data_IF_481205441491
#
_entry.id   IF_481205441491
#
_cell.length_a   1.000
_cell.length_b   1.000
_cell.length_c   1.000
_cell.angle_alpha   90.00
_cell.angle_beta   90.00
_cell.angle_gamma   90.00
#
_symmetry.space_group_name_H-M   'P 1'
#
loop_
_entity.id
_entity.type
_entity.pdbx_description
1 polymer ?
#
# COMPACT_ATOMS: atom_id res chain seq x y z
N UNK A 1 -49.04 -16.38 -13.93
CA UNK A 1 -48.18 -15.79 -12.34
C UNK A 1 -47.75 -16.15 -11.51
N UNK A 2 -47.89 -17.38 -10.75
CA UNK A 2 -46.34 -18.01 -10.78
C UNK A 2 -44.93 -18.09 -11.17
N UNK A 3 -44.82 -18.47 -12.30
CA UNK A 3 -44.02 -18.31 -13.56
C UNK A 3 -43.04 -16.97 -13.71
N UNK A 4 -43.76 -16.04 -13.78
CA UNK A 4 -43.72 -14.49 -14.03
C UNK A 4 -43.27 -13.72 -12.63
N UNK A 5 -43.59 -14.19 -11.29
CA UNK A 5 -43.42 -13.73 -10.20
C UNK A 5 -41.24 -14.87 -10.25
N UNK A 6 -41.45 -16.05 -10.41
CA UNK A 6 -39.99 -16.62 -10.37
C UNK A 6 -39.35 -15.62 -10.82
N UNK A 7 -39.68 -15.88 -12.10
CA UNK A 7 -39.03 -14.96 -13.47
C UNK A 7 -38.13 -13.87 -13.36
N UNK A 8 -38.95 -12.99 -12.55
CA UNK A 8 -38.76 -11.63 -12.08
C UNK A 8 -37.38 -11.67 -10.89
N UNK A 9 -37.70 -12.26 -10.09
CA UNK A 9 -36.99 -12.80 -9.17
C UNK A 9 -35.37 -12.91 -9.97
N UNK A 10 -35.23 -13.89 -10.50
CA UNK A 10 -34.04 -14.13 -11.20
C UNK A 10 -33.39 -13.54 -12.03
N UNK A 11 -34.28 -12.36 -12.75
CA UNK A 11 -33.79 -10.82 -13.72
C UNK A 11 -33.07 -9.84 -12.62
N UNK A 12 -34.24 -9.90 -11.52
CA UNK A 12 -33.62 -8.46 -10.51
C UNK A 12 -32.39 -9.74 -9.69
N UNK A 13 -31.98 -10.81 -9.43
CA UNK A 13 -30.95 -11.33 -8.71
C UNK A 13 -29.54 -11.21 -9.89
N UNK A 14 -29.66 -11.36 -11.31
CA UNK A 14 -29.45 -11.24 -12.55
C UNK A 14 -28.99 -9.74 -12.67
N UNK A 15 -29.59 -8.42 -12.39
CA UNK A 15 -29.75 -7.11 -11.93
C UNK A 15 -28.65 -6.96 -11.20
N UNK A 16 -28.63 -6.86 -9.73
CA UNK A 16 -27.71 -7.11 -9.17
C UNK A 16 -26.59 -7.13 -9.29
N UNK A 17 -26.03 -8.61 -9.55
CA UNK A 17 -24.91 -9.08 -9.83
C UNK A 17 -24.27 -8.23 -11.00
N UNK A 18 -24.86 -7.53 -11.53
CA UNK A 18 -24.71 -7.02 -12.79
C UNK A 18 -24.02 -5.65 -12.22
N UNK A 19 -24.70 -5.04 -11.56
CA UNK A 19 -24.58 -3.84 -10.44
C UNK A 19 -23.42 -3.94 -9.81
N UNK A 20 -22.97 -5.18 -9.21
CA UNK A 20 -21.81 -5.12 -8.72
C UNK A 20 -20.76 -5.50 -9.40
N UNK A 21 -20.88 -6.44 -10.15
CA UNK A 21 -19.86 -6.67 -11.24
C UNK A 21 -18.74 -5.32 -11.77
N UNK A 22 -20.41 -4.37 -12.39
CA UNK A 22 -19.92 -3.06 -12.72
C UNK A 22 -19.08 -1.91 -11.67
N UNK A 23 -19.90 -1.91 -10.26
CA UNK A 23 -18.86 -1.55 -9.42
C UNK A 23 -17.37 -2.06 -9.35
N UNK A 24 -17.40 -3.26 -8.95
CA UNK A 24 -16.16 -3.73 -9.24
C UNK A 24 -14.97 -3.22 -10.52
N UNK A 25 -15.48 -3.43 -11.39
CA UNK A 25 -14.85 -2.22 -12.80
C UNK A 25 -14.29 -0.89 -12.46
N UNK A 26 -14.98 -0.62 -11.46
CA UNK A 26 -14.98 0.96 -11.64
C UNK A 26 -13.79 1.38 -10.74
N UNK A 27 -14.04 0.51 -9.14
CA UNK A 27 -12.84 0.23 -8.52
C UNK A 27 -11.43 -0.27 -9.15
N UNK A 28 -11.86 -1.22 -9.74
CA UNK A 28 -10.00 -2.28 -10.63
C UNK A 28 -9.71 -0.58 -11.61
N UNK A 29 -10.70 0.35 -12.48
CA UNK A 29 -10.08 1.00 -13.13
C UNK A 29 -9.45 2.60 -12.29
N UNK A 30 -10.10 2.50 -11.33
CA UNK A 30 -9.23 3.73 -10.12
C UNK A 30 -8.33 3.63 -9.74
N UNK A 31 -8.31 2.10 -9.33
CA UNK A 31 -6.88 1.39 -9.01
C UNK A 31 -5.46 1.51 -10.01
N UNK A 32 -6.23 1.05 -11.50
CA UNK A 32 -4.88 1.09 -12.17
C UNK A 32 -5.04 2.51 -12.91
N UNK A 33 -5.49 3.79 -12.80
CA UNK A 33 -5.20 5.18 -12.85
C UNK A 33 -4.38 5.79 -11.83
N UNK A 34 -4.68 5.52 -10.83
CA UNK A 34 -4.01 6.12 -9.60
C UNK A 34 -3.48 5.32 -8.55
N UNK A 35 -3.98 4.14 -7.80
CA UNK A 35 -2.86 3.50 -7.06
C UNK A 35 -2.04 2.68 -7.31
N UNK A 36 -2.20 2.15 -8.39
CA UNK A 36 -0.83 1.12 -8.81
C UNK A 36 0.36 2.03 -9.08
N UNK A 37 0.15 3.01 -10.28
CA UNK A 37 1.28 3.68 -10.48
C UNK A 37 1.95 4.67 -9.25
N UNK A 38 0.97 5.25 -8.58
CA UNK A 38 1.63 6.05 -7.20
C UNK A 38 2.39 4.73 -6.73
N UNK A 39 2.23 3.39 -6.15
CA UNK A 39 2.60 2.79 -5.50
C UNK A 39 3.83 2.26 -5.87
N UNK A 40 3.82 2.20 -7.61
CA UNK A 40 5.24 1.99 -8.25
C UNK A 40 6.30 3.19 -8.34
N UNK A 41 5.58 4.18 -8.76
CA UNK A 41 6.76 5.45 -8.09
C UNK A 41 7.09 5.59 -6.62
N UNK A 42 6.63 5.52 -5.74
CA UNK A 42 7.01 5.16 -4.13
C UNK A 42 8.24 3.95 -4.18
N UNK A 43 8.01 2.88 -4.71
CA UNK A 43 8.49 1.51 -4.47
C UNK A 43 9.80 1.95 -5.22
N UNK A 44 10.09 2.94 -6.44
CA UNK A 44 11.18 2.78 -7.56
C UNK A 44 12.00 4.21 -6.52
N UNK A 45 11.66 4.94 -6.47
CA UNK A 45 12.14 6.06 -5.43
C UNK A 45 12.91 5.13 -3.78
N UNK A 46 12.23 4.07 -3.39
CA UNK A 46 12.98 3.71 -2.51
C UNK A 46 13.61 2.90 -2.69
N UNK A 47 13.50 2.12 -3.56
CA UNK A 47 15.18 1.29 -4.58
C UNK A 47 16.02 2.28 -4.82
N UNK A 48 16.00 2.87 -5.65
CA UNK A 48 16.65 4.10 -5.89
C UNK A 48 18.09 5.16 -4.85
N UNK A 49 16.79 4.86 -3.62
CA UNK A 49 17.21 5.51 -2.76
C UNK A 49 18.11 4.58 -1.88
N UNK A 50 17.93 3.26 -1.73
CA UNK A 50 18.84 2.03 -1.14
C UNK A 50 20.10 2.14 -2.11
N UNK A 51 19.76 1.86 -2.94
CA UNK A 51 21.30 2.04 -4.03
C UNK A 51 21.77 3.30 -3.89
N UNK A 52 21.46 4.20 -3.37
CA UNK A 52 22.37 6.08 -3.30
C UNK A 52 23.25 5.50 -1.65
N UNK A 53 22.32 4.96 -1.18
CA UNK A 53 22.66 4.72 0.38
C UNK A 53 23.81 3.61 0.38
N UNK A 54 23.69 2.63 -0.44
CA UNK A 54 24.35 1.65 0.15
C UNK A 54 26.01 1.98 -0.98
N UNK A 55 26.00 2.72 -2.06
CA UNK A 55 26.92 3.37 -2.60
C UNK A 55 27.38 4.39 -1.94
N UNK A 56 26.74 5.04 -1.24
CA UNK A 56 27.68 6.01 -0.03
C UNK A 56 28.07 5.37 0.48
N UNK A 57 27.54 4.20 1.70
CA UNK A 57 28.18 3.34 2.59
C UNK A 57 29.18 2.69 2.50
N UNK A 58 29.55 2.25 0.94
CA UNK A 58 30.29 1.69 0.47
C UNK A 58 31.78 2.55 0.10
N UNK A 59 31.49 3.64 -0.36
CA UNK A 59 32.38 5.07 -0.50
C UNK A 59 33.04 5.19 0.70
N UNK A 60 32.10 5.25 1.85
CA UNK A 60 32.89 5.81 3.10
C UNK A 60 33.35 5.06 4.40
N UNK A 61 32.92 3.71 4.03
CA UNK A 61 33.46 2.61 5.05
C UNK A 61 34.92 2.25 4.60
N UNK A 62 35.60 2.03 5.36
CA UNK A 62 36.86 1.53 4.50
C UNK A 62 36.90 -0.15 4.73
N UNK A 63 37.86 -0.48 3.25
CA UNK A 63 37.55 -2.24 3.21
C UNK A 63 37.66 -2.78 4.51
N UNK A 64 39.06 -2.55 5.19
CA UNK A 64 39.29 -3.36 6.28
C UNK A 64 38.66 -3.30 7.63
N UNK A 65 37.86 -4.15 8.42
CA UNK A 65 36.65 -3.96 9.11
C UNK A 65 37.17 -3.68 10.32
N UNK A 66 38.83 -3.48 10.39
CA UNK A 66 39.08 -3.32 11.96
C UNK A 66 39.44 -1.28 11.73
N UNK A 67 39.64 -0.99 10.68
CA UNK A 67 39.54 0.46 10.69
C UNK A 67 38.17 1.41 11.11
N UNK A 68 37.72 0.97 12.36
CA UNK A 68 36.46 1.89 12.44
C UNK A 68 36.83 3.15 12.98
N UNK A 69 36.02 4.64 12.13
CA UNK A 69 36.29 5.56 12.37
C UNK A 69 34.34 6.46 12.42
N UNK A 70 34.37 7.32 13.53
CA UNK A 70 32.77 7.83 13.55
C UNK A 70 33.19 8.89 14.26
N UNK A 71 32.69 10.03 14.04
CA UNK A 71 32.27 11.49 14.28
C UNK A 71 30.83 11.44 15.31
N UNK A 72 31.37 11.52 16.34
CA UNK A 72 30.24 12.15 17.53
C UNK A 72 30.11 13.58 18.11
N UNK A 73 29.38 14.06 18.01
CA UNK A 73 29.60 15.58 18.27
C UNK A 73 30.54 16.28 17.17
N UNK A 74 31.91 16.87 17.57
CA UNK A 74 32.96 17.66 17.08
C UNK A 74 33.71 16.92 17.24
N UNK A 75 34.39 15.35 17.57
CA UNK A 75 34.73 14.25 17.87
C UNK A 75 34.75 12.90 16.87
N UNK A 76 36.10 12.64 16.42
CA UNK A 76 36.17 11.49 16.13
C UNK A 76 36.47 10.03 16.69
N UNK A 77 36.37 9.31 17.09
CA UNK A 77 36.15 7.86 17.53
C UNK A 77 36.70 7.09 16.38
N UNK A 78 38.09 6.06 17.16
CA UNK A 78 38.02 5.25 16.51
C UNK A 78 37.98 3.57 17.52
N UNK A 79 37.49 3.80 18.56
CA UNK A 79 37.04 2.65 19.35
C UNK A 79 35.75 2.53 19.15
N UNK A 80 35.35 1.59 18.97
CA UNK A 80 33.56 1.29 18.92
C UNK A 80 32.87 1.32 19.92
N UNK A 81 33.14 1.18 21.74
CA UNK A 81 32.79 1.25 22.65
C UNK A 81 32.93 2.39 23.19
N UNK A 82 34.33 3.27 22.83
CA UNK A 82 33.92 5.03 23.31
C UNK A 82 33.00 5.60 22.68
N UNK A 83 32.59 5.21 20.83
CA UNK A 83 31.98 5.86 20.06
C UNK A 83 30.30 5.56 20.68
N UNK A 84 30.19 4.49 21.23
CA UNK A 84 28.71 4.34 21.69
C UNK A 84 28.61 4.69 22.86
N UNK A 85 29.61 5.20 23.41
CA UNK A 85 29.41 5.87 24.78
C UNK A 85 29.40 7.33 24.43
N UNK A 86 29.97 8.12 23.09
CA UNK A 86 29.67 9.18 23.05
C UNK A 86 28.32 9.46 22.09
N UNK A 87 27.98 8.60 21.78
CA UNK A 87 26.24 8.75 21.58
C UNK A 87 25.54 8.74 22.66
N UNK A 88 25.47 7.60 23.59
CA UNK A 88 24.69 7.90 25.17
C UNK A 88 24.79 9.21 25.69
N UNK A 89 25.61 9.55 25.87
CA UNK A 89 26.34 11.11 26.46
C UNK A 89 25.44 11.85 25.71
N UNK A 90 25.43 11.94 24.31
CA UNK A 90 24.63 13.46 23.51
C UNK A 90 23.45 12.25 23.89
N UNK A 91 22.55 11.63 23.81
CA UNK A 91 21.03 11.18 24.69
C UNK A 91 20.93 11.92 25.39
N UNK A 92 21.65 11.76 26.60
CA UNK A 92 21.17 12.20 27.95
C UNK A 92 21.39 13.62 28.42
N UNK A 93 22.12 14.47 27.07
CA UNK A 93 22.14 15.84 27.00
C UNK A 93 21.05 16.71 26.51
N UNK A 94 20.38 15.40 25.67
CA UNK A 94 19.46 15.69 24.40
C UNK A 94 17.87 16.42 25.89
N UNK A 95 17.78 17.55 25.62
CA UNK A 95 16.54 18.11 25.61
C UNK A 95 15.25 17.39 25.15
N UNK A 96 14.63 17.21 26.33
CA UNK A 96 13.01 16.39 25.80
C UNK A 96 12.10 16.87 24.95
N UNK A 97 12.30 18.40 25.05
CA UNK A 97 11.47 19.25 24.04
C UNK A 97 12.21 19.13 22.64
N UNK A 98 13.36 18.65 22.47
CA UNK A 98 13.83 18.57 21.14
C UNK A 98 13.16 17.81 20.40
N UNK A 99 12.95 17.79 18.81
CA UNK A 99 11.95 16.77 17.87
C UNK A 99 13.25 15.96 17.42
N UNK A 100 14.13 16.33 17.38
CA UNK A 100 15.26 15.46 16.31
C UNK A 100 17.12 16.10 16.32
N UNK A 101 17.79 15.41 16.72
CA UNK A 101 19.22 16.13 16.91
C UNK A 101 19.76 15.22 16.05
N UNK A 102 20.89 16.39 15.69
CA UNK A 102 22.37 15.53 14.93
C UNK A 102 23.16 15.54 16.02
N UNK A 103 23.83 14.76 15.40
CA UNK A 103 24.64 14.17 16.62
C UNK A 103 25.86 13.74 16.23
N UNK A 104 25.93 13.65 14.85
CA UNK A 104 27.60 13.35 13.95
C UNK A 104 26.99 12.32 12.83
N UNK A 105 28.26 11.87 11.87
CA UNK A 105 28.32 11.01 10.88
C UNK A 105 28.78 9.92 10.73
N UNK A 106 28.61 8.57 10.48
CA UNK A 106 29.31 7.70 10.14
C UNK A 106 28.41 7.09 8.78
N UNK A 107 29.71 6.69 8.19
CA UNK A 107 29.36 5.84 6.63
C UNK A 107 29.27 6.62 5.32
N UNK A 108 29.40 8.29 5.57
CA UNK A 108 29.21 9.48 4.80
C UNK A 108 26.75 9.67 5.12
N UNK A 109 26.50 8.71 5.89
CA UNK A 109 25.25 9.31 6.53
C UNK A 109 25.22 10.23 8.04
N UNK A 110 24.47 10.94 7.92
CA UNK A 110 24.72 11.58 9.06
C UNK A 110 23.64 11.11 10.29
N UNK A 111 23.82 11.20 11.47
CA UNK A 111 23.71 10.67 12.57
C UNK A 111 22.62 11.59 13.07
N UNK A 112 21.25 11.18 13.49
CA UNK A 112 20.00 11.97 13.98
C UNK A 112 19.53 11.25 14.91
N UNK A 113 19.44 11.65 16.43
CA UNK A 113 18.53 10.91 17.38
C UNK A 113 17.35 11.62 17.79
N UNK A 114 16.35 10.87 17.86
CA UNK A 114 15.21 11.27 18.62
C UNK A 114 14.74 10.71 19.92
N UNK A 115 14.03 11.44 20.83
CA UNK A 115 13.34 9.94 21.49
C UNK A 115 11.54 10.13 21.72
N UNK A 116 11.52 8.42 21.50
CA UNK A 116 10.65 8.33 21.84
C UNK A 116 9.50 8.23 23.22
N UNK A 117 8.72 9.55 23.37
CA UNK A 117 8.45 9.65 24.98
C UNK A 117 7.05 8.46 25.35
N UNK A 118 6.50 7.77 24.38
CA UNK A 118 5.62 6.89 24.10
C UNK A 118 6.42 5.16 24.89
N UNK A 119 7.29 5.12 23.92
CA UNK A 119 8.00 4.28 24.26
C UNK A 119 9.30 4.25 25.17
N UNK A 120 9.52 5.38 25.67
CA UNK A 120 10.66 5.89 26.28
C UNK A 120 12.03 5.40 25.89
N UNK A 121 12.44 5.56 24.75
CA UNK A 121 13.32 5.29 23.73
C UNK A 121 14.02 6.21 23.00
N UNK A 122 14.77 5.99 22.91
CA UNK A 122 16.03 7.06 21.82
C UNK A 122 16.17 6.19 20.22
N UNK A 123 15.65 6.97 19.56
CA UNK A 123 16.06 6.15 18.31
C UNK A 123 16.57 6.95 17.27
N UNK A 124 17.61 6.33 16.73
CA UNK A 124 18.79 6.92 15.96
C UNK A 124 18.35 6.63 14.61
N UNK A 125 18.41 7.60 13.95
CA UNK A 125 18.22 7.63 12.38
C UNK A 125 19.62 8.16 11.66
N UNK A 126 19.86 7.17 10.76
CA UNK A 126 20.77 7.41 9.25
C UNK A 126 20.33 7.56 8.62
N UNK A 127 20.79 8.84 8.48
CA UNK A 127 20.08 9.54 7.03
C UNK A 127 21.15 10.03 6.35
N UNK A 128 20.73 9.34 4.79
CA UNK A 128 21.54 9.55 3.23
C UNK A 128 20.50 9.92 3.11
N UNK A 129 20.15 9.02 1.47
CA UNK A 129 18.54 9.69 0.84
C UNK A 129 17.46 9.79 1.23
N UNK A 130 17.70 7.88 2.07
CA UNK A 130 16.45 6.98 2.91
C UNK A 130 17.13 7.81 4.35
N UNK A 131 16.10 7.64 5.28
CA UNK A 131 16.17 7.43 6.76
C UNK A 131 15.95 5.77 7.23
N UNK A 132 17.42 5.38 7.53
CA UNK A 132 17.46 4.37 8.41
C UNK A 132 17.40 3.95 9.95
N UNK A 133 16.01 3.53 10.66
CA UNK A 133 15.88 4.16 12.33
C UNK A 133 16.02 2.53 12.67
N UNK A 134 16.48 2.90 14.22
CA UNK A 134 16.92 1.52 15.01
C UNK A 134 16.37 2.28 16.16
N UNK A 135 16.35 1.69 17.33
CA UNK A 135 16.72 2.02 18.98
C UNK A 135 17.66 1.41 19.09
N UNK A 136 18.04 2.74 20.39
CA UNK A 136 19.28 2.81 21.03
C UNK A 136 19.01 1.99 22.13
N UNK A 137 19.50 0.72 22.79
CA UNK A 137 19.82 0.73 23.99
C UNK A 137 20.87 1.08 24.95
N UNK A 138 20.99 0.81 25.83
CA UNK A 138 21.67 0.99 27.43
C UNK A 138 22.85 0.47 27.18
N UNK A 139 23.72 -0.42 26.44
CA UNK A 139 25.01 -0.73 25.96
C UNK A 139 25.57 -0.43 24.75
N UNK A 140 26.99 0.40 25.37
CA UNK A 140 27.15 1.57 24.02
C UNK A 140 28.00 1.07 23.36
N UNK A 141 28.47 -0.79 23.17
CA UNK A 141 29.03 -1.45 22.27
C UNK A 141 27.86 -2.13 21.31
N UNK A 142 26.53 -2.59 22.00
CA UNK A 142 25.48 -2.98 21.41
C UNK A 142 25.02 -2.07 20.37
N UNK A 143 24.79 -0.83 20.60
CA UNK A 143 24.81 0.24 20.04
C UNK A 143 25.39 0.38 18.50
N UNK A 144 26.45 0.41 18.50
CA UNK A 144 27.19 0.21 17.25
C UNK A 144 26.73 -1.50 16.64
N UNK A 145 26.52 -2.24 17.11
CA UNK A 145 26.48 -3.47 16.22
C UNK A 145 25.08 -3.16 15.98
N UNK A 146 23.80 -2.87 16.55
CA UNK A 146 22.89 -2.47 15.79
C UNK A 146 23.16 -1.64 14.66
N UNK A 147 23.54 -0.43 14.79
CA UNK A 147 24.03 0.52 13.79
C UNK A 147 24.65 -0.16 12.08
N UNK A 148 25.54 -0.98 12.78
CA UNK A 148 25.83 -2.48 11.65
C UNK A 148 25.26 -3.05 11.29
N UNK A 149 24.28 -3.73 11.64
CA UNK A 149 22.97 -3.91 11.44
C UNK A 149 22.29 -4.09 10.29
N UNK A 150 21.74 -2.49 11.05
CA UNK A 150 21.21 -1.58 9.91
C UNK A 150 21.92 -1.53 8.50
N UNK A 151 23.43 -0.97 8.55
CA UNK A 151 23.68 -0.82 7.65
C UNK A 151 24.15 -2.57 6.76
N UNK A 152 24.19 -3.26 6.93
CA UNK A 152 24.22 -4.61 6.68
C UNK A 152 22.66 -5.17 5.77
N UNK A 153 22.08 -4.91 6.63
CA UNK A 153 20.16 -5.27 6.16
C UNK A 153 19.86 -4.45 5.03
N UNK A 154 20.02 -3.40 4.68
CA UNK A 154 20.05 -2.42 3.32
C UNK A 154 19.87 -3.71 2.14
N UNK A 155 20.68 -4.43 1.91
CA UNK A 155 20.95 -5.05 0.92
C UNK A 155 19.45 -5.89 0.81
N UNK A 156 19.45 -6.64 1.90
CA UNK A 156 17.80 -7.26 2.23
C UNK A 156 16.56 -6.30 1.67
N UNK A 157 16.56 -5.40 2.24
CA UNK A 157 15.30 -3.91 1.91
C UNK A 157 15.47 -3.60 0.77
N UNK A 158 16.45 -3.38 0.33
CA UNK A 158 16.67 -3.41 -1.40
C UNK A 158 15.62 -4.70 -2.05
N UNK A 159 16.48 -6.16 -1.89
CA UNK A 159 15.42 -7.21 -2.54
C UNK A 159 14.11 -7.23 -2.34
N UNK A 160 13.40 -6.79 -1.04
CA UNK A 160 12.44 -6.75 -0.50
C UNK A 160 11.70 -5.91 -1.57
N UNK A 161 11.86 -4.35 -1.72
CA UNK A 161 11.35 -3.43 -2.56
C UNK A 161 11.16 -3.58 -3.68
N UNK A 162 12.52 -4.53 -4.63
CA UNK A 162 12.19 -4.76 -5.95
C UNK A 162 11.06 -6.07 -5.69
N UNK A 163 10.91 -6.79 -5.14
CA UNK A 163 10.03 -8.06 -5.11
C UNK A 163 8.55 -7.50 -4.86
N UNK A 164 8.42 -6.39 -4.21
CA UNK A 164 6.92 -5.22 -4.05
C UNK A 164 6.71 -4.71 -5.34
N UNK A 165 8.13 -4.22 -5.23
CA UNK A 165 7.27 -3.57 -7.14
C UNK A 165 7.41 -4.45 -8.15
N UNK A 166 7.70 -5.46 -8.36
CA UNK A 166 7.39 -6.43 -9.66
C UNK A 166 6.13 -7.20 -9.43
N UNK A 167 5.58 -7.33 -7.90
CA UNK A 167 3.93 -7.80 -7.46
C UNK A 167 3.42 -6.05 -7.45
N UNK A 168 3.25 -5.64 -7.55
CA UNK A 168 2.57 -4.54 -7.79
C UNK A 168 2.31 -4.18 -9.38
N UNK A 169 3.64 -4.27 -9.91
CA UNK A 169 3.60 -4.77 -11.76
C UNK A 169 2.65 -5.05 -12.19
N UNK A 170 2.30 -7.07 -11.98
CA UNK A 170 2.26 -8.11 -12.20
C UNK A 170 0.32 -7.82 -11.76
N UNK A 171 0.28 -7.14 -10.36
CA UNK A 171 -1.32 -6.69 -10.09
C UNK A 171 -1.94 -5.65 -11.27
N UNK A 172 -0.65 -4.70 -11.35
CA UNK A 172 -1.37 -3.84 -12.21
C UNK A 172 -2.19 -4.27 -14.19
N UNK A 173 -0.76 -5.55 -14.21
CA UNK A 173 -1.46 -6.29 -15.78
C UNK A 173 -2.56 -7.07 -15.22
N UNK A 174 -2.80 -7.55 -14.21
CA UNK A 174 -4.10 -8.66 -13.99
C UNK A 174 -5.17 -7.36 -13.86
N UNK A 175 -4.89 -6.69 -13.32
CA UNK A 175 -6.49 -5.66 -13.20
C UNK A 175 -6.96 -5.02 -15.08
N UNK A 176 -5.97 -4.68 -15.24
CA UNK A 176 -6.01 -4.63 -16.57
C UNK A 176 -6.70 -5.17 -17.70
N UNK A 177 -6.31 -6.75 -17.42
CA UNK A 177 -6.67 -8.01 -18.60
C UNK A 177 -8.34 -8.33 -17.30
N UNK A 178 -8.78 -7.78 -16.33
CA UNK A 178 -9.73 -7.85 -15.42
C UNK A 178 -10.73 -6.87 -16.03
N UNK A 179 -10.47 -5.98 -16.31
CA UNK A 179 -11.47 -4.51 -16.66
C UNK A 179 -11.93 -4.96 -17.95
N UNK A 180 -11.12 -5.67 -18.77
CA UNK A 180 -11.74 -6.08 -20.02
C UNK A 180 -12.88 -7.63 -20.02
N UNK A 181 -13.33 -8.04 -18.97
CA UNK A 181 -13.54 -9.04 -18.93
C UNK A 181 -15.63 -8.43 -18.81
N UNK A 182 -15.90 -9.28 -19.78
CA UNK A 182 -17.62 -8.78 -19.79
C UNK A 182 -18.36 -9.34 -18.39
N UNK A 183 -19.14 -8.98 -18.37
CA UNK A 183 -19.91 -9.65 -17.09
C UNK A 183 -20.36 -11.03 -17.62
N UNK A 184 -20.13 -12.00 -16.70
CA UNK A 184 -20.46 -13.22 -17.14
C UNK A 184 -21.45 -13.51 -17.45
N UNK A 185 -22.95 -13.12 -17.15
CA UNK A 185 -24.46 -13.93 -16.49
C UNK A 185 -25.03 -12.73 -18.23
N UNK A 186 -24.05 -12.12 -18.64
CA UNK A 186 -24.95 -10.90 -19.40
C UNK A 186 -26.02 -11.83 -20.53
N UNK A 187 -25.80 -12.58 -21.00
CA UNK A 187 -26.42 -13.55 -22.24
C UNK A 187 -27.65 -13.82 -21.13
N UNK A 188 -27.44 -14.74 -20.32
CA UNK A 188 -28.60 -15.28 -19.11
C UNK A 188 -29.67 -13.76 -18.90
N UNK A 189 -28.91 -12.68 -18.48
CA UNK A 189 -30.19 -11.60 -17.93
C UNK A 189 -30.85 -11.69 -19.17
N UNK A 190 -29.87 -10.98 -20.06
CA UNK A 190 -30.73 -11.07 -21.65
C UNK A 190 -31.63 -11.73 -22.32
N UNK A 191 -31.03 -13.10 -22.34
CA UNK A 191 -32.50 -14.30 -22.26
C UNK A 191 -33.67 -13.68 -21.57
N UNK A 192 -33.39 -14.03 -20.04
CA UNK A 192 -34.73 -13.76 -18.98
C UNK A 192 -35.14 -12.76 -18.96
N UNK A 193 -34.68 -11.14 -19.20
CA UNK A 193 -35.20 -9.67 -19.62
C UNK A 193 -36.05 -10.54 -21.15
N UNK A 194 -35.91 -11.21 -21.72
CA UNK A 194 -36.95 -10.78 -22.86
C UNK A 194 -38.34 -12.06 -22.99
N UNK A 195 -37.61 -13.23 -22.00
CA UNK A 195 -38.87 -13.90 -21.46
C UNK A 195 -39.82 -13.66 -21.08
N UNK A 196 -39.17 -12.36 -19.79
CA UNK A 196 -39.82 -11.92 -18.91
C UNK A 196 -41.31 -10.69 -19.40
N UNK A 197 -40.68 -10.12 -20.62
CA UNK A 197 -41.25 -9.23 -21.16
C UNK A 197 -42.08 -9.95 -22.14
N UNK A 198 -42.21 -10.94 -22.85
CA UNK A 198 -42.84 -11.64 -23.36
C UNK A 198 -44.24 -12.19 -22.67
N UNK A 199 -43.81 -12.84 -21.32
CA UNK A 199 -44.67 -13.09 -20.18
C UNK A 199 -46.10 -11.97 -19.73
N UNK A 200 -45.15 -10.38 -19.46
CA UNK A 200 -45.46 -9.41 -19.26
C UNK A 200 -46.67 -8.95 -20.08
N UNK A 201 -46.10 -9.22 -21.55
CA UNK A 201 -47.07 -8.85 -22.55
C UNK A 201 -48.38 -9.83 -22.80
N UNK A 202 -48.14 -11.10 -22.55
CA UNK A 202 -49.40 -12.01 -22.62
C UNK A 202 -50.30 -11.50 -21.65
N UNK A 203 -49.90 -11.69 -20.43
CA UNK A 203 -50.73 -11.15 -19.04
C UNK A 203 -51.54 -9.87 -19.13
N UNK A 204 -50.91 -8.86 -20.08
CA UNK A 204 -51.52 -7.45 -20.03
C UNK A 204 -52.71 -7.81 -21.22
N UNK A 205 -52.17 -8.67 -21.97
CA UNK A 205 -53.67 -9.02 -23.64
C UNK A 205 -54.60 -9.63 -22.64
N UNK A 206 -54.26 -10.44 -22.08
CA UNK A 206 -55.79 -11.66 -21.31
C UNK A 206 -56.47 -10.35 -20.29
N UNK A 207 -55.83 -9.47 -19.51
CA UNK A 207 -56.46 -8.27 -18.68
C UNK A 207 -57.28 -7.72 -19.54
N UNK A 208 -57.49 -6.87 -20.85
CA UNK A 208 -57.21 -6.50 -21.56
C UNK A 208 -58.80 -7.18 -22.15
N UNK A 209 -58.49 -8.41 -22.36
CA UNK A 209 -59.75 -9.31 -23.30
C UNK A 209 -60.85 -9.52 -21.85
N UNK A 210 -60.44 -9.55 -20.59
CA UNK A 210 -61.46 -9.97 -19.54
C UNK A 210 -62.33 -8.39 -19.46
N UNK A 211 -62.14 -7.05 -19.54
CA UNK A 211 -62.74 -6.26 -19.36
C UNK A 211 -64.16 -6.12 -20.00
N UNK A 212 -65.31 -6.67 -19.29
CA UNK A 212 -66.63 -6.57 -20.24
C UNK A 212 -66.80 -4.54 -20.57
N UNK A 213 -66.88 -4.04 -21.72
CA UNK A 213 -67.61 -3.20 -22.52
C UNK A 213 -69.00 -2.94 -22.14
N UNK A 214 -69.03 -2.09 -20.83
CA UNK A 214 -70.50 -1.67 -20.30
C UNK A 214 -70.67 -0.99 -21.13
N UNK A 215 -71.70 -1.63 -22.83
CA UNK A 215 -73.16 -1.06 -23.35
C UNK A 215 -73.82 0.03 -22.68
N UNK A 216 -73.73 0.91 -22.27
CA UNK A 216 -74.45 2.20 -22.08
C UNK A 216 -75.97 2.21 -22.72
N UNK A 217 -77.18 1.43 -22.43
CA UNK A 217 -78.00 1.82 -23.04
C UNK A 217 -79.05 3.32 -23.02
N UNK A 218 -79.37 4.20 -23.81
CA UNK A 218 -80.02 5.39 -23.85
C UNK A 218 -81.05 5.12 -23.44
N UNK A 219 -81.07 5.88 -22.22
CA UNK A 219 -82.67 6.32 -21.48
C UNK A 219 -82.97 7.60 -22.44
N UNK A 220 -84.37 6.72 -22.99
CA UNK A 220 -85.25 7.43 -23.35
C UNK A 220 -86.12 8.68 -22.41
#
# INVERSE_FOLDING_TARGET
>A
IKENMDLDIQVSRLKLMKANHTSQIYRLEDNIAKNYPKQIEILQERIQGFQTDMETVRKNLPADKDNFSMKVGNRIFIDKKEAGTAILVMCQEMDSLQQMVEIGEYAGMKMKVTFDSFNRKFVMSLKGELSHNFELGSDAFGNITRLHNVLDGMAGKLSEAETKLNNVIHQLETAKMEVQKPFPEEAELKEKMEQLAQLDALLNMDEKAETPVVENEPTV
#
